data_IF_346660219882
#
_entry.id   IF_346660219882
#
_cell.length_a   1.000
_cell.length_b   1.000
_cell.length_c   1.000
_cell.angle_alpha   90.00
_cell.angle_beta   90.00
_cell.angle_gamma   90.00
#
_symmetry.space_group_name_H-M   'P 1'
#
loop_
_entity.id
_entity.type
_entity.pdbx_description
1 polymer ?
#
# COMPACT_ATOMS: atom_id res chain seq x y z
N UNK A 1 75.73 -6.35 19.74
CA UNK A 1 76.06 -6.62 18.06
C UNK A 1 74.67 -6.52 17.67
N UNK A 2 74.73 -5.53 16.45
CA UNK A 2 73.20 -5.40 15.98
C UNK A 2 72.91 -6.42 14.96
N UNK A 3 71.67 -6.77 14.77
CA UNK A 3 71.19 -7.05 13.44
C UNK A 3 69.29 -6.95 14.25
N UNK A 4 69.02 -6.14 12.80
CA UNK A 4 67.65 -5.88 12.12
C UNK A 4 67.52 -6.94 11.87
N UNK A 5 65.66 -6.59 11.31
CA UNK A 5 64.76 -7.14 10.41
C UNK A 5 63.79 -8.22 10.94
N UNK A 6 62.74 -8.21 10.33
CA UNK A 6 61.53 -7.26 9.50
C UNK A 6 59.96 -7.33 9.49
N UNK A 7 59.39 -6.41 9.22
CA UNK A 7 57.96 -6.40 9.41
C UNK A 7 57.38 -7.46 8.59
N UNK A 8 56.05 -7.98 9.00
CA UNK A 8 54.90 -8.46 8.33
C UNK A 8 53.71 -8.13 9.07
N UNK A 9 53.28 -6.49 8.36
CA UNK A 9 51.96 -6.12 8.70
C UNK A 9 51.07 -7.04 7.87
N UNK A 10 50.44 -8.08 8.31
CA UNK A 10 49.24 -8.97 7.69
C UNK A 10 48.20 -8.19 7.94
N UNK A 11 47.41 -7.28 6.91
CA UNK A 11 46.68 -6.60 7.09
C UNK A 11 45.94 -7.40 7.00
N UNK A 12 44.70 -7.67 7.40
CA UNK A 12 43.50 -8.24 7.13
C UNK A 12 42.33 -7.68 6.90
N UNK A 13 42.32 -7.63 5.73
CA UNK A 13 41.27 -7.21 4.33
C UNK A 13 40.54 -7.94 4.52
N UNK A 14 39.70 -7.97 5.67
CA UNK A 14 37.68 -8.45 5.21
C UNK A 14 37.39 -7.84 4.39
N UNK A 15 37.77 -8.75 3.23
CA UNK A 15 36.76 -8.40 1.96
C UNK A 15 35.38 -8.19 1.85
N UNK A 16 35.01 -7.11 1.42
CA UNK A 16 33.34 -7.25 1.74
C UNK A 16 32.80 -7.73 0.50
N UNK A 17 33.00 -9.29 0.58
CA UNK A 17 32.12 -9.97 -0.06
C UNK A 17 31.76 -11.09 1.21
N UNK A 18 30.28 -10.88 2.00
CA UNK A 18 29.92 -11.67 2.64
C UNK A 18 28.37 -10.93 2.50
N UNK A 19 28.27 -10.95 1.56
CA UNK A 19 26.44 -10.88 1.14
C UNK A 19 26.20 -12.83 0.72
N UNK A 20 26.28 -13.30 1.96
CA UNK A 20 25.95 -14.29 1.92
C UNK A 20 23.87 -14.66 1.59
N UNK A 21 24.07 -15.34 0.33
CA UNK A 21 22.77 -15.90 -0.01
C UNK A 21 22.01 -15.92 1.07
N UNK A 22 20.74 -15.22 1.34
CA UNK A 22 19.77 -15.84 1.91
C UNK A 22 18.61 -16.91 1.19
N UNK A 23 19.22 -17.86 2.16
CA UNK A 23 18.24 -19.12 1.82
C UNK A 23 17.01 -18.93 1.11
N UNK A 24 17.04 -19.68 -0.18
CA UNK A 24 15.41 -19.52 -0.97
C UNK A 24 14.80 -20.69 -0.04
N UNK A 25 13.85 -19.95 1.17
CA UNK A 25 12.86 -20.44 1.97
C UNK A 25 11.84 -18.82 1.96
N UNK A 26 11.01 -19.12 1.21
CA UNK A 26 9.70 -17.98 1.49
C UNK A 26 10.49 -16.27 1.29
N UNK A 27 10.21 -16.28 0.91
CA UNK A 27 10.94 -14.36 0.39
C UNK A 27 10.06 -13.52 0.70
N UNK A 28 8.59 -14.48 1.24
CA UNK A 28 7.32 -13.09 1.57
C UNK A 28 6.60 -13.91 2.47
N UNK A 29 6.97 -14.31 3.65
CA UNK A 29 6.22 -14.90 4.67
C UNK A 29 4.62 -14.15 4.90
N UNK A 30 3.96 -15.14 5.32
CA UNK A 30 2.45 -14.62 6.01
C UNK A 30 3.16 -14.25 7.61
N UNK A 31 2.64 -12.93 7.78
CA UNK A 31 3.18 -12.11 9.04
C UNK A 31 1.74 -11.83 9.63
N UNK A 32 1.64 -12.01 11.48
CA UNK A 32 0.85 -10.85 12.06
C UNK A 32 -0.37 -11.97 11.82
N UNK A 33 -1.52 -11.57 12.34
CA UNK A 33 -3.05 -11.85 13.07
C UNK A 33 -3.94 -11.11 11.71
N UNK A 34 -5.46 -11.77 11.89
CA UNK A 34 -6.41 -11.13 11.36
C UNK A 34 -7.02 -9.85 12.74
N UNK A 35 -7.91 -9.36 12.11
CA UNK A 35 -8.43 -8.47 13.61
C UNK A 35 -9.31 -9.23 14.36
N UNK A 36 -9.78 -10.72 13.98
CA UNK A 36 -10.19 -11.74 14.92
C UNK A 36 -9.32 -12.68 15.96
N UNK A 37 -8.31 -12.07 15.56
CA UNK A 37 -6.81 -12.73 16.08
C UNK A 37 -6.68 -14.30 15.55
N UNK A 38 -6.84 -14.62 14.34
CA UNK A 38 -6.56 -15.69 13.59
C UNK A 38 -5.20 -15.60 13.13
N UNK A 39 -4.28 -16.42 13.28
CA UNK A 39 -3.12 -16.00 12.45
C UNK A 39 -2.89 -16.18 11.07
N UNK A 40 -2.47 -14.95 10.32
CA UNK A 40 -2.49 -14.98 9.30
C UNK A 40 -1.61 -15.93 8.18
N UNK A 41 -2.68 -16.55 7.57
CA UNK A 41 -1.60 -17.96 6.38
C UNK A 41 -2.61 -17.47 4.65
N UNK A 42 -1.11 -18.17 4.18
CA UNK A 42 -1.67 -18.49 2.87
C UNK A 42 -1.01 -19.59 2.18
N UNK A 43 -1.30 -20.08 1.12
CA UNK A 43 -0.82 -20.94 -0.17
C UNK A 43 0.63 -21.13 -0.32
N UNK A 44 1.70 -22.06 -0.22
CA UNK A 44 3.10 -22.10 -0.74
C UNK A 44 2.54 -21.99 -2.54
N UNK A 45 3.47 -20.88 -2.90
CA UNK A 45 3.38 -20.56 -4.64
C UNK A 45 4.81 -20.92 -5.32
N UNK A 46 4.49 -21.31 -6.15
CA UNK A 46 6.04 -21.22 -7.49
C UNK A 46 6.64 -20.30 -8.10
N UNK A 47 5.82 -19.98 -8.20
CA UNK A 47 5.77 -18.37 -9.16
C UNK A 47 5.29 -16.90 -8.15
N UNK A 48 7.00 -16.63 -7.94
CA UNK A 48 6.74 -15.30 -6.90
C UNK A 48 7.70 -15.82 -5.63
N UNK A 49 7.51 -14.85 -4.48
CA UNK A 49 7.37 -13.42 -4.69
C UNK A 49 7.60 -12.50 -5.46
N UNK A 50 7.27 -11.35 -6.11
CA UNK A 50 8.08 -9.90 -6.98
C UNK A 50 7.75 -9.36 -6.69
N UNK A 51 7.99 -8.11 -6.08
CA UNK A 51 8.17 -6.90 -6.03
C UNK A 51 7.33 -5.90 -6.81
N UNK A 52 6.12 -5.76 -6.45
CA UNK A 52 5.63 -4.49 -7.74
C UNK A 52 5.86 -3.44 -8.09
N UNK A 53 6.68 -2.50 -6.80
CA UNK A 53 7.54 -1.42 -7.07
C UNK A 53 8.87 -1.34 -8.57
N UNK A 54 9.04 -2.86 -8.48
CA UNK A 54 10.08 -3.83 -9.48
C UNK A 54 9.10 -3.93 -10.63
N UNK A 55 7.99 -3.56 -10.87
CA UNK A 55 7.31 -4.27 -12.20
C UNK A 55 7.51 -4.00 -13.11
N UNK A 56 8.06 -2.84 -13.77
CA UNK A 56 8.70 -2.10 -14.68
C UNK A 56 10.19 -2.82 -15.25
N UNK A 57 10.61 -3.23 -14.38
CA UNK A 57 12.33 -4.22 -14.81
C UNK A 57 11.85 -5.46 -15.11
N UNK A 58 10.46 -6.29 -14.82
CA UNK A 58 9.96 -7.38 -14.87
C UNK A 58 8.90 -7.56 -15.39
N UNK A 59 8.50 -6.83 -16.71
CA UNK A 59 6.91 -7.17 -16.62
C UNK A 59 6.16 -7.97 -17.64
N UNK A 60 6.96 -9.13 -18.02
CA UNK A 60 6.66 -10.27 -18.48
C UNK A 60 6.14 -11.16 -17.76
N UNK A 61 6.55 -11.17 -16.45
CA UNK A 61 6.20 -11.75 -15.08
C UNK A 61 4.69 -10.95 -15.00
N UNK A 62 4.88 -9.56 -14.74
CA UNK A 62 3.59 -8.77 -14.25
C UNK A 62 2.64 -9.34 -15.26
N UNK A 63 2.32 -8.93 -16.74
CA UNK A 63 1.34 -9.60 -17.70
C UNK A 63 1.03 -11.16 -17.78
N UNK A 64 1.92 -12.34 -17.06
CA UNK A 64 1.50 -13.22 -17.01
C UNK A 64 0.59 -13.52 -15.87
N UNK A 65 0.62 -12.39 -14.64
CA UNK A 65 0.09 -13.09 -13.47
C UNK A 65 -1.59 -11.86 -14.04
N UNK A 66 -0.90 -10.81 -14.59
CA UNK A 66 -2.62 -10.39 -15.07
C UNK A 66 -3.07 -10.24 -16.31
N UNK A 67 -2.69 -11.22 -17.03
CA UNK A 67 -3.86 -11.39 -17.84
C UNK A 67 -4.52 -12.94 -17.63
N UNK A 68 -3.80 -13.56 -17.16
CA UNK A 68 -4.72 -14.56 -16.25
C UNK A 68 -5.46 -14.72 -14.71
N UNK A 69 -4.71 -13.97 -14.15
CA UNK A 69 -5.21 -13.58 -12.74
C UNK A 69 -6.25 -12.14 -12.21
N UNK A 70 -5.82 -11.53 -12.98
CA UNK A 70 -6.36 -10.09 -12.90
C UNK A 70 -6.80 -8.71 -13.39
N UNK A 71 -7.81 -9.96 -14.56
CA UNK A 71 -8.04 -9.29 -15.78
C UNK A 71 -9.13 -8.04 -15.70
N UNK A 72 -9.57 -7.05 -15.81
CA UNK A 72 -10.02 -5.97 -15.74
C UNK A 72 -11.59 -6.54 -14.94
N UNK A 73 -12.53 -7.20 -15.70
CA UNK A 73 -13.41 -8.22 -14.82
C UNK A 73 -13.12 -8.72 -13.18
N UNK A 74 -11.61 -9.42 -13.09
CA UNK A 74 -11.43 -9.23 -11.60
C UNK A 74 -11.17 -8.29 -10.81
N UNK A 75 -10.36 -7.11 -11.37
CA UNK A 75 -10.78 -5.66 -10.96
C UNK A 75 -11.73 -5.06 -10.82
N UNK A 76 -12.93 -5.21 -11.34
CA UNK A 76 -13.83 -4.17 -11.25
C UNK A 76 -15.04 -5.55 -10.22
N UNK A 77 -14.35 -6.56 -10.31
CA UNK A 77 -15.40 -7.37 -9.23
C UNK A 77 -16.50 -7.76 -10.14
N UNK A 78 -16.37 -8.19 -11.05
CA UNK A 78 -17.50 -8.62 -11.63
C UNK A 78 -17.36 -10.38 -12.53
N UNK A 79 -16.29 -10.51 -11.91
CA UNK A 79 -16.23 -12.29 -12.24
C UNK A 79 -17.02 -13.18 -11.54
N UNK A 80 -18.02 -12.70 -10.37
CA UNK A 80 -17.91 -13.74 -9.20
C UNK A 80 -17.66 -14.10 -8.47
N UNK A 81 -17.72 -15.68 -8.45
CA UNK A 81 -16.98 -16.49 -7.55
C UNK A 81 -15.21 -16.51 -8.16
N UNK A 82 -14.98 -16.02 -8.94
CA UNK A 82 -13.72 -16.42 -9.61
C UNK A 82 -12.72 -15.15 -8.74
N UNK A 83 -13.66 -13.66 -8.64
CA UNK A 83 -12.72 -12.89 -7.82
C UNK A 83 -12.17 -12.99 -7.23
N UNK A 84 -12.06 -13.68 -5.81
CA UNK A 84 -11.61 -13.96 -4.87
C UNK A 84 -10.01 -14.45 -5.20
N UNK A 85 -10.55 -16.03 -5.44
CA UNK A 85 -9.20 -17.06 -5.82
C UNK A 85 -8.35 -16.30 -6.78
N UNK A 86 -8.69 -15.40 -7.84
CA UNK A 86 -7.74 -14.70 -8.70
C UNK A 86 -6.89 -13.75 -8.30
N UNK A 87 -7.49 -12.88 -7.62
CA UNK A 87 -7.05 -11.75 -6.48
C UNK A 87 -5.81 -12.87 -5.20
N UNK A 88 -6.52 -13.71 -5.01
CA UNK A 88 -5.27 -14.15 -4.10
C UNK A 88 -3.96 -14.78 -5.14
N UNK A 89 -4.15 -15.75 -5.81
CA UNK A 89 -3.22 -16.03 -6.53
C UNK A 89 -2.10 -14.40 -6.86
N UNK A 90 -2.98 -13.88 -7.09
CA UNK A 90 -2.46 -12.42 -7.91
C UNK A 90 -1.27 -11.81 -6.35
N UNK A 91 -1.85 -11.69 -5.29
CA UNK A 91 -1.05 -11.24 -4.11
C UNK A 91 -0.50 -12.16 -3.23
N UNK A 92 -0.37 -13.76 -3.99
CA UNK A 92 0.72 -14.53 -3.55
C UNK A 92 1.81 -14.43 -4.35
N UNK A 93 1.46 -14.19 -5.98
CA UNK A 93 2.83 -13.75 -6.36
C UNK A 93 3.13 -12.49 -6.51
N UNK A 94 2.49 -11.62 -6.05
CA UNK A 94 2.77 -10.19 -6.25
C UNK A 94 2.26 -9.52 -5.01
N UNK A 95 3.31 -9.76 -3.77
CA UNK A 95 2.77 -8.96 -2.61
C UNK A 95 2.11 -8.03 -2.23
N UNK A 96 2.73 -6.54 -2.71
CA UNK A 96 2.28 -5.38 -2.70
C UNK A 96 1.97 -5.00 -4.42
N UNK A 97 1.00 -5.64 -4.87
CA UNK A 97 0.10 -5.98 -5.98
C UNK A 97 -0.37 -4.53 -5.58
N UNK A 98 -0.66 -3.08 -5.95
CA UNK A 98 -1.03 -2.10 -5.86
C UNK A 98 -2.95 -2.46 -6.21
N UNK A 99 -3.34 -2.60 -6.98
CA UNK A 99 -4.40 -2.50 -7.89
C UNK A 99 -4.98 -3.90 -6.83
N UNK A 100 -4.72 -5.03 -7.17
CA UNK A 100 -4.99 -6.52 -5.86
C UNK A 100 -5.53 -6.20 -4.91
N UNK A 101 -4.40 -5.41 -4.44
CA UNK A 101 -4.79 -5.34 -2.52
C UNK A 101 -6.23 -4.31 -2.69
N UNK A 102 -5.87 -3.49 -3.19
CA UNK A 102 -7.30 -2.23 -3.53
C UNK A 102 -8.49 -3.51 -3.68
N UNK A 103 -8.66 -4.42 -4.70
CA UNK A 103 -9.72 -5.12 -4.81
C UNK A 103 -9.88 -5.82 -4.20
N UNK A 104 -8.83 -6.85 -3.26
CA UNK A 104 -9.29 -7.33 -1.90
C UNK A 104 -9.91 -6.82 -0.99
N UNK A 105 -9.60 -5.29 -0.49
CA UNK A 105 -10.18 -4.23 0.12
C UNK A 105 -11.51 -4.08 0.08
N UNK A 106 -11.62 -3.81 -1.01
CA UNK A 106 -13.69 -3.42 -1.77
C UNK A 106 -14.40 -5.09 -1.71
N UNK A 107 -13.73 -6.15 -2.46
CA UNK A 107 -14.32 -7.29 -2.30
C UNK A 107 -15.01 -7.70 -0.20
N UNK A 108 -14.12 -6.99 0.62
CA UNK A 108 -14.15 -7.51 2.12
C UNK A 108 -15.44 -6.62 2.15
N UNK A 109 -14.89 -4.80 1.73
CA UNK A 109 -16.25 -4.08 2.71
C UNK A 109 -17.14 -4.19 2.02
N UNK A 110 -17.59 -4.51 0.45
CA UNK A 110 -18.64 -4.57 0.08
C UNK A 110 -19.60 -5.56 0.59
N UNK A 111 -18.92 -6.96 1.52
CA UNK A 111 -19.40 -7.98 2.14
C UNK A 111 -20.07 -9.11 1.34
N UNK A 112 -20.27 -8.49 -0.30
CA UNK A 112 -20.68 -9.62 -1.61
C UNK A 112 -19.86 -10.90 -1.57
N UNK A 113 -18.67 -10.84 -0.92
CA UNK A 113 -17.88 -12.40 -1.18
C UNK A 113 -18.07 -12.97 0.05
N UNK A 114 -18.20 -14.21 0.57
CA UNK A 114 -18.18 -15.03 1.92
C UNK A 114 -16.06 -15.52 1.83
N UNK A 115 -15.21 -14.82 1.99
CA UNK A 115 -14.24 -14.71 2.45
C UNK A 115 -13.94 -15.67 3.75
N UNK A 116 -14.79 -16.18 4.21
CA UNK A 116 -15.14 -16.47 5.32
C UNK A 116 -14.76 -18.14 5.12
N UNK A 117 -14.68 -18.76 3.95
CA UNK A 117 -14.80 -20.00 3.90
C UNK A 117 -13.21 -20.05 3.23
N UNK A 118 -12.34 -19.53 3.06
CA UNK A 118 -10.92 -19.89 3.25
C UNK A 118 -10.29 -19.02 4.07
N UNK A 119 -9.87 -20.45 5.18
CA UNK A 119 -9.11 -19.83 6.39
C UNK A 119 -7.77 -19.11 6.25
N UNK A 120 -7.81 -17.58 6.45
CA UNK A 120 -6.46 -17.30 6.46
C UNK A 120 -6.01 -16.24 5.13
N UNK A 121 -6.93 -15.65 4.37
CA UNK A 121 -6.83 -14.17 3.79
C UNK A 121 -7.48 -13.12 4.11
N UNK A 122 -7.29 -12.67 4.90
CA UNK A 122 -8.21 -11.03 5.01
C UNK A 122 -7.39 -10.00 4.48
N UNK A 123 -8.28 -8.85 4.10
CA UNK A 123 -7.28 -7.95 3.69
C UNK A 123 -6.31 -7.27 4.61
N UNK A 124 -6.27 -6.88 5.93
CA UNK A 124 -4.93 -6.86 6.65
C UNK A 124 -4.45 -7.98 6.30
N UNK A 125 -4.45 -9.09 6.75
CA UNK A 125 -3.22 -10.24 6.30
C UNK A 125 -2.72 -10.07 4.81
N UNK A 126 -3.12 -9.67 3.98
CA UNK A 126 -2.69 -9.50 3.13
C UNK A 126 -1.74 -8.19 2.57
N UNK A 127 -2.39 -7.37 3.48
CA UNK A 127 -1.40 -5.79 3.79
C UNK A 127 -0.18 -5.89 4.90
N UNK A 128 -0.72 -6.68 6.00
CA UNK A 128 0.34 -7.24 7.01
C UNK A 128 1.53 -7.94 6.06
N UNK A 129 1.15 -8.71 4.97
CA UNK A 129 2.53 -9.71 4.45
C UNK A 129 3.13 -8.72 2.91
N UNK A 130 2.32 -7.99 2.86
CA UNK A 130 2.69 -6.74 1.73
C UNK A 130 3.77 -6.09 2.54
N UNK A 131 3.42 -5.38 3.78
CA UNK A 131 4.09 -4.30 3.93
C UNK A 131 5.24 -5.06 5.02
N UNK A 132 5.56 -6.08 4.86
CA UNK A 132 6.58 -7.03 5.31
C UNK A 132 7.05 -7.28 4.09
N UNK A 133 7.53 -7.30 2.93
CA UNK A 133 7.61 -7.97 1.69
C UNK A 133 8.17 -6.60 1.27
N UNK A 134 8.04 -4.72 1.04
CA UNK A 134 7.97 -4.11 0.73
C UNK A 134 7.53 -3.40 1.56
N UNK A 135 8.28 -3.24 2.71
CA UNK A 135 8.12 -1.59 4.06
C UNK A 135 8.21 -0.17 3.17
N UNK A 136 8.79 -0.32 2.25
CA UNK A 136 9.00 1.23 1.82
C UNK A 136 8.11 1.70 0.52
N UNK A 137 6.71 1.27 0.59
CA UNK A 137 5.85 0.90 -0.27
C UNK A 137 4.85 1.83 0.15
N UNK A 138 5.04 3.22 -0.40
CA UNK A 138 4.01 4.16 -0.04
C UNK A 138 2.44 3.56 -0.43
N UNK A 139 1.83 3.44 -1.32
CA UNK A 139 0.52 3.23 -2.03
C UNK A 139 -0.01 1.93 -1.04
N UNK A 140 0.89 0.62 -0.46
CA UNK A 140 0.15 -0.24 0.21
C UNK A 140 0.33 0.34 1.45
N UNK A 141 1.20 1.33 2.33
CA UNK A 141 1.11 1.91 3.25
C UNK A 141 -0.47 2.64 3.47
N UNK A 142 -0.82 3.40 2.32
CA UNK A 142 -2.14 4.40 2.13
C UNK A 142 -2.97 3.25 2.14
N UNK A 143 -2.82 2.34 1.51
CA UNK A 143 -4.33 1.01 1.22
C UNK A 143 -4.13 0.53 2.81
N UNK A 144 -3.39 0.05 3.10
CA UNK A 144 -3.86 -0.24 4.71
C UNK A 144 -4.51 0.87 5.63
N UNK A 145 -3.96 2.27 5.47
CA UNK A 145 -4.93 2.94 5.86
C UNK A 145 -6.33 3.41 5.83
N UNK A 146 -6.56 3.27 4.16
CA UNK A 146 -7.89 3.33 3.47
C UNK A 146 -8.62 2.21 4.35
N UNK A 147 -8.31 0.90 4.57
CA UNK A 147 -9.00 -0.46 4.76
C UNK A 147 -9.07 -0.50 6.45
N UNK A 148 -8.21 0.54 6.98
CA UNK A 148 -8.18 0.84 8.65
C UNK A 148 -9.40 1.78 8.78
N UNK A 149 -9.27 2.90 8.01
CA UNK A 149 -10.14 3.74 8.35
C UNK A 149 -11.59 3.67 7.97
N UNK A 150 -11.97 2.42 6.80
CA UNK A 150 -13.26 1.81 6.44
C UNK A 150 -13.67 1.01 7.90
N UNK A 151 -12.50 0.70 8.67
CA UNK A 151 -13.62 -0.49 9.57
C UNK A 151 -13.43 0.56 10.68
N UNK A 152 -13.52 1.96 10.63
CA UNK A 152 -13.33 2.61 12.15
C UNK A 152 -11.82 3.24 13.10
N UNK A 153 -10.62 1.98 12.39
CA UNK A 153 -9.88 2.03 13.34
C UNK A 153 -8.87 3.70 13.07
N UNK A 154 -9.24 4.20 13.56
CA UNK A 154 -8.77 6.00 12.46
C UNK A 154 -7.51 6.15 13.07
N UNK A 155 -7.13 5.68 14.17
CA UNK A 155 -5.89 6.39 15.16
C UNK A 155 -4.58 5.17 13.67
N UNK A 156 -4.96 3.49 14.38
CA UNK A 156 -4.41 3.11 13.05
C UNK A 156 -4.49 3.53 11.30
N UNK A 157 -4.99 4.09 11.25
CA UNK A 157 -5.37 4.43 10.21
C UNK A 157 -4.70 5.70 9.86
N UNK A 158 -4.63 6.94 10.53
CA UNK A 158 -3.60 7.81 11.12
C UNK A 158 -2.05 7.51 10.82
N UNK A 159 -1.52 6.41 11.14
CA UNK A 159 -0.18 6.05 11.39
C UNK A 159 0.38 5.36 10.11
N UNK A 160 -0.40 5.19 9.34
CA UNK A 160 -0.22 4.51 7.89
C UNK A 160 -0.15 5.48 6.62
N UNK A 161 -1.12 6.18 6.92
CA UNK A 161 -0.79 7.25 5.83
C UNK A 161 -0.08 8.50 6.59
N UNK A 162 0.61 8.44 7.48
CA UNK A 162 1.57 9.59 7.83
C UNK A 162 2.97 8.89 7.49
N UNK A 163 2.90 7.31 7.55
CA UNK A 163 4.30 6.44 6.86
C UNK A 163 4.37 7.12 5.39
N UNK A 164 3.17 6.51 4.98
CA UNK A 164 2.86 6.60 3.50
C UNK A 164 3.41 7.88 2.82
N UNK A 165 2.69 9.49 3.90
CA UNK A 165 3.36 10.52 3.19
C UNK A 165 4.58 10.78 3.46
N UNK A 166 5.66 10.36 4.17
CA UNK A 166 7.61 10.72 4.50
C UNK A 166 7.79 9.48 3.23
N UNK A 167 7.32 8.56 2.98
CA UNK A 167 7.57 7.73 1.54
C UNK A 167 7.45 8.69 0.68
N UNK A 168 6.47 9.36 0.14
CA UNK A 168 5.82 9.29 -0.81
C UNK A 168 5.58 11.51 -0.44
N UNK A 169 5.63 12.21 -0.15
CA UNK A 169 5.47 13.73 0.39
C UNK A 169 4.97 14.25 -1.26
N UNK A 170 4.96 13.53 -2.44
CA UNK A 170 3.85 15.03 -3.52
C UNK A 170 3.31 14.02 -3.82
N UNK A 171 3.00 12.60 -3.64
CA UNK A 171 1.54 11.98 -3.64
C UNK A 171 0.20 12.41 -3.49
N UNK A 172 -0.60 13.48 -4.52
CA UNK A 172 -1.93 14.07 -3.82
C UNK A 172 -3.13 12.88 -3.72
N UNK A 173 -2.72 11.48 -3.74
CA UNK A 173 -3.72 10.47 -3.65
C UNK A 173 -3.67 10.54 -2.10
N UNK A 174 -2.16 10.24 -1.82
CA UNK A 174 -2.15 10.16 -0.37
C UNK A 174 -2.72 11.29 0.48
N UNK A 175 -1.93 12.70 0.00
CA UNK A 175 -2.54 13.59 1.12
C UNK A 175 -4.08 14.12 0.85
N UNK A 176 -4.92 13.64 -0.29
CA UNK A 176 -5.93 13.57 -0.38
C UNK A 176 -7.02 12.89 0.89
N UNK A 177 -6.03 11.31 0.94
CA UNK A 177 -6.53 10.65 1.97
C UNK A 177 -6.94 10.78 3.38
N UNK A 178 -5.45 11.76 3.70
CA UNK A 178 -5.49 12.70 4.78
C UNK A 178 -5.85 13.60 5.09
N UNK A 179 -6.17 14.52 4.36
CA UNK A 179 -7.27 15.67 4.16
C UNK A 179 -8.54 15.02 4.52
N UNK A 180 -8.92 14.25 4.02
CA UNK A 180 -10.65 13.25 4.50
C UNK A 180 -10.30 12.79 5.69
N UNK A 181 -9.72 11.92 5.80
CA UNK A 181 -9.50 11.36 7.45
C UNK A 181 -9.37 12.73 9.03
N UNK A 182 -8.79 13.78 8.43
CA UNK A 182 -8.65 15.06 9.37
C UNK A 182 -10.05 15.62 9.32
N UNK A 183 -10.23 15.67 8.29
CA UNK A 183 -12.31 16.25 8.51
C UNK A 183 -12.97 15.54 9.08
N UNK A 184 -12.34 14.32 8.62
CA UNK A 184 -14.13 13.50 9.53
C UNK A 184 -13.71 13.41 11.28
N UNK A 185 -12.15 13.52 11.56
CA UNK A 185 -11.75 13.79 12.73
C UNK A 185 -12.08 15.33 13.30
N UNK A 186 -12.84 15.87 12.33
CA UNK A 186 -12.82 17.59 12.87
C UNK A 186 -11.82 18.32 12.77
N UNK A 187 -10.52 17.92 12.87
CA UNK A 187 -9.24 18.48 12.75
C UNK A 187 -9.32 19.69 11.17
N UNK A 188 -10.21 20.66 10.93
CA UNK A 188 -10.52 20.78 9.95
C UNK A 188 -9.43 21.87 9.14
N UNK A 189 -8.92 22.84 10.02
CA UNK A 189 -7.34 23.05 9.73
C UNK A 189 -6.55 22.52 8.99
N UNK A 190 -5.73 21.63 9.35
CA UNK A 190 -5.35 20.52 9.00
C UNK A 190 -5.76 20.31 7.61
N UNK A 191 -7.01 19.10 7.43
CA UNK A 191 -7.54 18.80 6.27
C UNK A 191 -7.60 20.26 5.12
N UNK A 192 -7.94 21.10 5.43
CA UNK A 192 -8.11 22.44 4.42
C UNK A 192 -6.44 22.21 4.12
N UNK A 193 -5.39 22.54 5.23
CA UNK A 193 -4.02 22.60 3.88
C UNK A 193 -3.70 21.15 3.39
N UNK A 194 -4.30 19.91 3.77
CA UNK A 194 -4.20 19.28 2.43
C UNK A 194 -5.08 19.44 1.23
N UNK A 195 -6.50 20.20 1.01
CA UNK A 195 -7.02 20.52 0.29
C UNK A 195 -6.54 21.61 -0.12
N UNK A 196 -5.69 22.81 -0.06
CA UNK A 196 -5.07 23.07 -0.64
C UNK A 196 -3.96 22.93 -1.44
N UNK A 197 -3.06 21.51 -0.90
CA UNK A 197 -2.19 21.36 -1.57
C UNK A 197 -2.65 20.13 -2.77
N UNK A 198 -3.58 19.50 -2.72
CA UNK A 198 -4.43 18.63 -3.04
C UNK A 198 -5.10 19.33 -4.92
N UNK A 199 -5.79 20.37 -4.18
CA UNK A 199 -6.53 21.00 -5.53
C UNK A 199 -5.91 22.28 -6.10
N UNK A 200 -4.75 22.86 -5.62
CA UNK A 200 -3.65 23.57 -6.17
C UNK A 200 -2.64 22.90 -7.32
N UNK A 201 -2.60 21.58 -6.89
CA UNK A 201 -1.53 20.14 -7.77
C UNK A 201 -2.85 19.75 -8.79
N UNK A 202 -4.21 20.39 -9.19
CA UNK A 202 -5.56 19.65 -9.98
C UNK A 202 -6.14 18.27 -9.67
N UNK A 203 -5.69 17.94 -8.55
CA UNK A 203 -6.16 16.25 -8.46
C UNK A 203 -7.87 16.38 -8.50
N UNK A 204 -8.09 15.54 -9.11
CA UNK A 204 -9.80 15.40 -9.76
C UNK A 204 -10.60 15.40 -9.07
N UNK A 205 -10.33 14.47 -7.34
CA UNK A 205 -11.31 14.31 -6.47
C UNK A 205 -11.77 15.03 -5.74
N UNK A 206 -13.20 15.48 -5.99
CA UNK A 206 -14.23 16.31 -5.26
C UNK A 206 -14.29 16.23 -3.63
N UNK A 207 -14.28 14.73 -3.28
CA UNK A 207 -15.03 14.52 -2.27
C UNK A 207 -14.68 15.07 -0.73
N UNK A 208 -13.59 15.74 -0.76
CA UNK A 208 -12.48 16.23 0.33
C UNK A 208 -13.29 17.57 0.42
N UNK A 209 -13.48 18.48 -0.61
CA UNK A 209 -13.91 19.51 -1.09
C UNK A 209 -15.37 19.63 -0.02
N UNK A 210 -15.64 18.79 -0.96
CA UNK A 210 -17.29 18.50 -0.28
C UNK A 210 -17.52 18.40 0.82
N UNK A 211 -16.59 17.14 1.57
CA UNK A 211 -16.40 17.32 2.61
C UNK A 211 -16.24 18.37 3.73
N UNK A 212 -15.43 19.49 3.22
CA UNK A 212 -14.68 20.93 4.26
C UNK A 212 -16.12 21.52 3.53
N UNK A 213 -16.62 21.68 2.96
CA UNK A 213 -17.60 22.26 2.42
C UNK A 213 -19.01 22.32 3.34
N UNK A 214 -19.60 21.15 3.48
CA UNK A 214 -20.77 20.49 4.32
C UNK A 214 -20.31 21.09 5.68
N UNK A 215 -19.28 20.92 5.75
CA UNK A 215 -18.86 21.50 7.03
C UNK A 215 -18.70 23.08 7.65
N UNK A 216 -18.50 23.41 6.36
CA UNK A 216 -18.66 25.17 6.36
C UNK A 216 -17.36 26.17 6.47
N UNK A 217 -16.40 24.77 6.48
CA UNK A 217 -14.84 24.95 6.30
C UNK A 217 -13.76 24.85 5.34
N UNK A 218 -14.57 25.05 4.08
CA UNK A 218 -14.13 25.72 2.72
C UNK A 218 -14.96 26.23 1.98
N UNK A 219 -14.98 27.39 0.76
CA UNK A 219 -15.77 27.99 0.27
C UNK A 219 -14.96 28.18 -1.44
N UNK A 220 -15.30 28.30 -2.34
CA UNK A 220 -14.75 27.96 -3.71
C UNK A 220 -14.69 29.56 -3.54
N UNK A 221 -13.07 30.03 -4.41
CA UNK A 221 -13.12 31.31 -4.74
C UNK A 221 -14.70 31.97 -5.39
N UNK A 222 -15.19 32.76 -5.16
CA UNK A 222 -16.29 33.13 -5.75
C UNK A 222 -16.10 33.48 -6.83
N UNK A 223 -16.53 33.18 -8.10
CA UNK A 223 -16.25 33.06 -9.72
C UNK A 223 -16.67 34.41 -9.96
N UNK A 224 -15.59 35.60 -9.33
CA UNK A 224 -15.59 37.40 -9.28
C UNK A 224 -15.22 37.14 -10.80
N UNK A 225 -16.29 36.65 -11.84
CA UNK A 225 -15.84 37.79 -13.27
C UNK A 225 -16.85 38.51 -12.75
N UNK A 226 -16.40 39.76 -12.42
CA UNK A 226 -17.43 40.89 -12.69
C UNK A 226 -18.22 40.98 -14.15
N UNK A 227 -19.04 41.30 -14.35
CA UNK A 227 -19.49 42.08 -15.54
C UNK A 227 -19.72 43.54 -14.75
N UNK A 228 -18.77 44.07 -15.20
CA UNK A 228 -18.55 45.71 -15.15
C UNK A 228 -19.46 45.91 -16.68
N UNK A 229 -20.48 46.56 -16.38
CA UNK A 229 -21.32 47.38 -17.01
C UNK A 229 -20.97 47.69 -18.65
#
# INVERSE_FOLDING_TARGET
MRLLATLCLGGLLVSAAALQAVAAGNAAPWVGTSFRGTPCRGEWMNFGPYDYLQRNAIPKKLSIVERHHFTPEMEQLLAGEQVVPNIDYTLRAWPNHHRALYSIIRVYLMGNVQLGQRKGSTPECYLQRALNFSPEDPVAHMLFGIYLQRLGKTDEAMQMYQKAEQLDPVNMQIKYNLGLLLARQGNYAAAREYANQVYNAGFPLTGLREQLQKAGQWRDATTGSAVSE
#
